data_IF_941205381788
#
_entry.id   IF_941205381788
#
_cell.length_a   1.000
_cell.length_b   1.000
_cell.length_c   1.000
_cell.angle_alpha   90.00
_cell.angle_beta   90.00
_cell.angle_gamma   90.00
#
_symmetry.space_group_name_H-M   'P 1'
#
loop_
_entity.id
_entity.type
_entity.pdbx_description
1 polymer ?
#
# COMPACT_ATOMS: atom_id res chain seq x y z
N UNK A 1 2.00 13.64 -13.10
CA UNK A 1 1.06 13.64 -12.19
C UNK A 1 1.15 12.42 -11.26
N UNK A 2 1.99 12.11 -10.33
CA UNK A 2 2.46 11.54 -9.65
C UNK A 2 3.77 12.14 -8.80
N UNK A 3 4.04 11.77 -7.43
CA UNK A 3 5.00 11.98 -6.53
C UNK A 3 6.43 11.69 -7.11
N UNK A 4 7.42 12.20 -7.12
CA UNK A 4 8.96 11.81 -7.71
C UNK A 4 9.05 10.96 -6.94
N UNK A 5 8.19 9.94 -7.41
CA UNK A 5 9.04 8.85 -6.37
C UNK A 5 10.45 8.17 -6.53
N UNK A 6 10.61 7.97 -7.81
CA UNK A 6 12.11 7.65 -8.42
C UNK A 6 13.10 8.77 -7.32
N UNK A 7 12.91 10.03 -7.34
CA UNK A 7 13.69 10.84 -6.02
C UNK A 7 13.71 10.70 -5.06
N UNK A 8 12.30 10.35 -4.42
CA UNK A 8 11.98 9.88 -2.98
C UNK A 8 12.97 8.49 -2.68
N UNK A 9 13.32 7.96 -3.20
CA UNK A 9 13.94 6.31 -3.08
C UNK A 9 14.81 6.36 -3.80
N UNK A 10 15.49 7.18 -4.51
CA UNK A 10 17.21 7.72 -4.21
C UNK A 10 17.59 8.30 -3.09
N UNK A 11 16.75 9.42 -2.53
CA UNK A 11 17.16 10.13 -1.60
C UNK A 11 16.98 8.99 -0.28
N UNK A 12 15.89 8.06 -0.16
CA UNK A 12 16.22 7.32 1.24
C UNK A 12 17.46 6.31 0.96
N UNK A 13 17.63 6.12 -0.20
CA UNK A 13 18.87 4.61 -0.31
C UNK A 13 20.21 5.72 -0.41
N UNK A 14 20.10 6.64 -0.83
CA UNK A 14 21.19 7.51 0.19
C UNK A 14 21.76 8.25 1.29
N UNK A 15 20.59 7.77 2.11
CA UNK A 15 20.71 8.18 3.45
C UNK A 15 20.62 7.05 4.39
N UNK A 16 20.14 5.91 3.99
CA UNK A 16 20.13 4.51 4.97
C UNK A 16 20.72 2.89 3.71
N UNK A 17 20.35 3.27 2.43
CA UNK A 17 21.39 1.78 1.99
C UNK A 17 22.17 1.40 2.47
N UNK A 18 23.74 2.61 3.25
CA UNK A 18 24.66 2.13 3.57
C UNK A 18 24.76 2.00 5.34
N UNK A 19 23.29 1.50 5.86
CA UNK A 19 23.26 1.47 7.24
C UNK A 19 22.60 0.40 7.47
N UNK A 20 21.39 0.60 6.74
CA UNK A 20 20.58 -1.21 6.60
C UNK A 20 21.30 -1.95 5.82
N UNK A 21 21.02 -3.37 6.95
CA UNK A 21 21.27 -4.34 6.86
C UNK A 21 20.58 -4.99 5.22
N UNK A 22 19.53 -4.88 5.08
CA UNK A 22 18.79 -4.89 4.13
C UNK A 22 17.91 -4.26 3.11
N UNK A 23 17.88 -2.98 2.12
CA UNK A 23 16.95 -2.12 1.90
C UNK A 23 16.17 -2.64 0.49
N UNK A 24 14.82 -3.26 0.45
CA UNK A 24 14.28 -3.50 -0.59
C UNK A 24 12.94 -2.78 -0.35
N UNK A 25 12.27 -2.84 -2.21
CA UNK A 25 11.47 -2.16 -2.75
C UNK A 25 10.26 -3.54 -3.23
N UNK A 26 8.98 -2.96 -2.71
CA UNK A 26 8.04 -3.37 -2.86
C UNK A 26 7.17 -2.98 -3.61
N UNK A 27 6.55 -2.98 -4.44
CA UNK A 27 5.46 -2.03 -5.76
C UNK A 27 4.20 -2.70 -5.22
N UNK A 28 3.26 -1.70 -4.40
CA UNK A 28 2.08 -2.05 -3.82
C UNK A 28 0.67 -1.73 -4.89
N UNK A 29 0.91 -3.10 -5.62
CA UNK A 29 0.03 -3.07 -6.97
C UNK A 29 -1.41 -2.92 -6.22
N UNK A 30 -1.92 -3.13 -5.51
CA UNK A 30 -3.19 -4.39 -5.36
C UNK A 30 -3.52 -5.19 -6.22
N UNK A 31 -4.56 -5.25 -6.98
CA UNK A 31 -4.79 -6.52 -8.01
C UNK A 31 -4.56 -5.88 -9.37
N UNK A 32 -3.68 -4.68 -9.55
CA UNK A 32 -3.16 -4.58 -10.76
C UNK A 32 -2.14 -5.50 -11.02
N UNK A 33 -1.90 -6.06 -12.40
CA UNK A 33 -0.71 -6.97 -13.02
C UNK A 33 0.60 -6.50 -12.66
N UNK A 34 1.57 -7.18 -12.32
CA UNK A 34 3.09 -6.72 -11.80
C UNK A 34 3.60 -6.26 -12.77
N UNK A 35 4.42 -5.29 -12.82
CA UNK A 35 5.66 -4.36 -13.45
C UNK A 35 6.36 -5.10 -13.97
N UNK A 36 7.00 -5.14 -15.29
CA UNK A 36 8.10 -5.53 -15.63
C UNK A 36 8.97 -5.02 -15.08
N UNK A 37 10.22 -5.17 -15.20
CA UNK A 37 11.47 -4.68 -14.98
C UNK A 37 11.97 -3.09 -15.45
N UNK A 38 11.82 -3.12 -16.54
CA UNK A 38 11.23 -1.92 -17.42
C UNK A 38 10.76 -1.29 -16.66
N UNK A 39 9.63 -1.40 -16.52
CA UNK A 39 8.34 -0.29 -16.19
C UNK A 39 8.78 -0.19 -14.59
N UNK A 40 9.42 -1.06 -13.66
CA UNK A 40 10.34 -0.80 -12.31
C UNK A 40 10.86 0.35 -12.50
N UNK A 41 12.21 -0.07 -13.15
CA UNK A 41 12.95 0.97 -13.55
C UNK A 41 12.73 2.71 -14.04
N UNK A 42 11.24 2.55 -14.99
CA UNK A 42 11.03 3.79 -15.26
C UNK A 42 10.38 4.58 -14.14
N UNK A 43 9.52 3.37 -13.35
CA UNK A 43 8.85 4.02 -12.43
C UNK A 43 9.73 4.89 -10.77
N UNK A 44 10.99 4.00 -10.79
CA UNK A 44 11.93 4.99 -10.00
C UNK A 44 12.86 5.58 -10.58
N UNK A 45 12.83 5.99 -12.00
CA UNK A 45 13.45 7.05 -12.48
C UNK A 45 14.85 6.31 -12.50
N UNK A 46 15.28 5.37 -12.89
CA UNK A 46 16.15 4.87 -12.62
C UNK A 46 17.13 4.14 -14.11
N UNK A 47 18.04 3.88 -13.94
CA UNK A 47 18.80 3.31 -15.21
C UNK A 47 19.02 1.78 -15.23
N UNK A 48 18.92 1.13 -16.28
CA UNK A 48 19.75 -0.47 -15.86
C UNK A 48 21.21 -0.79 -15.31
N UNK A 49 22.03 0.43 -15.54
CA UNK A 49 23.25 0.53 -15.43
C UNK A 49 23.17 0.93 -13.67
N UNK A 50 22.15 1.82 -13.37
CA UNK A 50 22.07 2.30 -11.88
C UNK A 50 21.44 0.96 -11.06
N UNK A 51 20.55 0.59 -11.67
CA UNK A 51 20.27 -0.81 -10.91
C UNK A 51 21.18 -2.07 -10.63
N UNK A 52 22.02 -2.38 -11.68
CA UNK A 52 22.87 -3.58 -11.57
C UNK A 52 23.99 -3.18 -10.86
N UNK A 53 24.35 -1.55 -10.71
CA UNK A 53 25.48 -0.96 -10.41
C UNK A 53 25.29 -0.51 -8.69
N UNK A 54 24.74 1.00 -8.50
CA UNK A 54 24.66 1.24 -6.92
C UNK A 54 23.38 0.79 -6.49
N UNK A 55 22.29 0.23 -7.21
CA UNK A 55 21.01 -0.46 -6.69
C UNK A 55 20.86 -1.91 -6.47
N UNK A 56 22.66 -2.71 -7.11
CA UNK A 56 22.37 -3.64 -7.31
C UNK A 56 22.11 -4.85 -6.26
N UNK A 57 22.38 -4.41 -4.99
CA UNK A 57 21.56 -4.86 -3.50
C UNK A 57 20.53 -4.89 -3.33
N UNK A 58 19.52 -4.21 -4.16
CA UNK A 58 18.01 -3.76 -3.68
C UNK A 58 17.36 -4.67 -4.62
N UNK A 59 16.90 -5.86 -3.60
CA UNK A 59 15.69 -6.43 -4.47
C UNK A 59 14.33 -5.35 -4.55
N UNK A 60 13.80 -5.89 -5.97
CA UNK A 60 12.47 -5.20 -6.45
C UNK A 60 11.08 -6.14 -6.68
N UNK A 61 10.26 -6.50 -5.96
CA UNK A 61 9.05 -7.19 -5.40
C UNK A 61 7.98 -6.45 -6.10
N UNK A 62 7.17 -7.33 -6.89
CA UNK A 62 6.08 -6.71 -7.33
C UNK A 62 5.12 -7.68 -6.26
N UNK A 63 3.79 -7.17 -5.74
CA UNK A 63 2.92 -7.68 -4.98
C UNK A 63 2.37 -8.69 -5.44
N UNK A 64 2.03 -10.38 -5.23
CA UNK A 64 1.43 -10.91 -5.58
C UNK A 64 0.26 -11.04 -4.95
N UNK A 65 -0.99 -10.12 -5.11
CA UNK A 65 -2.43 -10.89 -4.70
C UNK A 65 -2.95 -12.16 -4.79
N UNK A 66 -2.96 -12.57 -5.58
CA UNK A 66 -3.60 -13.83 -6.25
C UNK A 66 -2.80 -15.10 -6.09
N UNK A 67 -1.62 -14.64 -5.39
CA UNK A 67 -0.74 -16.12 -4.61
C UNK A 67 -0.61 -16.47 -3.40
N UNK A 68 -1.57 -17.41 -3.16
CA UNK A 68 -2.05 -17.49 -1.47
C UNK A 68 -0.95 -17.62 -0.49
N UNK A 69 0.36 -18.32 -1.41
CA UNK A 69 1.84 -18.27 -0.44
C UNK A 69 2.35 -17.41 -0.14
N UNK A 70 1.74 -16.37 -1.16
CA UNK A 70 2.68 -15.00 -0.38
C UNK A 70 1.94 -13.79 0.44
N UNK A 71 0.97 -14.32 0.40
CA UNK A 71 0.10 -13.93 1.79
C UNK A 71 0.02 -14.66 3.36
N UNK A 72 0.07 -13.68 4.18
CA UNK A 72 0.03 -14.02 5.44
C UNK A 72 -1.43 -13.29 6.08
N UNK A 73 -2.15 -14.20 6.90
CA UNK A 73 -3.42 -13.62 7.71
C UNK A 73 -2.69 -13.30 8.99
N UNK A 74 -3.42 -12.09 9.49
CA UNK A 74 -2.75 -11.17 10.35
C UNK A 74 -3.91 -10.88 11.79
N UNK A 75 -5.35 -11.39 11.19
CA UNK A 75 -6.24 -12.06 11.87
C UNK A 75 -7.62 -11.18 11.44
N UNK A 76 -8.81 -10.74 11.78
CA UNK A 76 -9.98 -10.64 11.17
C UNK A 76 -10.36 -9.48 12.41
N UNK A 77 -10.98 -8.91 11.22
CA UNK A 77 -11.96 -7.84 11.55
C UNK A 77 -13.19 -8.47 11.97
N UNK A 78 -13.99 -8.25 13.39
CA UNK A 78 -15.11 -9.17 13.73
C UNK A 78 -16.17 -8.60 12.92
N UNK A 79 -17.58 -9.44 12.85
CA UNK A 79 -18.66 -8.89 13.09
C UNK A 79 -19.51 -7.37 13.45
N UNK A 80 -18.98 -7.40 14.42
CA UNK A 80 -19.73 -6.02 15.33
C UNK A 80 -18.39 -4.75 15.19
N UNK A 81 -16.98 -5.35 14.92
CA UNK A 81 -15.78 -4.32 14.17
C UNK A 81 -16.53 -3.81 12.79
N UNK A 82 -16.73 -4.42 12.09
CA UNK A 82 -16.87 -4.08 10.62
C UNK A 82 -18.63 -3.22 11.27
N UNK A 83 -19.81 -3.43 11.58
CA UNK A 83 -20.70 -2.88 11.72
C UNK A 83 -20.10 -1.47 12.28
N UNK A 84 -19.44 -1.50 13.02
CA UNK A 84 -19.20 -0.07 13.71
C UNK A 84 -18.80 0.66 12.94
N UNK A 85 -17.16 0.50 12.31
CA UNK A 85 -16.55 1.17 11.40
C UNK A 85 -16.97 1.22 9.63
N UNK A 86 -18.30 0.46 9.25
CA UNK A 86 -19.01 0.48 8.35
C UNK A 86 -20.24 1.88 8.35
N UNK A 87 -20.58 2.08 9.56
CA UNK A 87 -22.26 3.04 10.28
C UNK A 87 -23.05 1.74 9.88
N UNK A 88 -23.12 0.40 10.20
CA UNK A 88 -24.00 -0.42 9.83
C UNK A 88 -24.77 -0.69 8.74
N UNK A 89 -23.59 -0.60 7.80
CA UNK A 89 -23.77 -0.69 6.29
C UNK A 89 -23.40 -2.69 6.36
N UNK A 90 -22.57 -2.78 6.49
CA UNK A 90 -22.52 -4.41 6.49
C UNK A 90 -21.99 -5.20 8.24
N UNK A 91 -22.36 -6.62 8.34
CA UNK A 91 -22.39 -7.11 9.52
C UNK A 91 -21.72 -8.63 8.87
N UNK A 92 -20.40 -8.62 8.47
CA UNK A 92 -19.48 -9.47 8.76
C UNK A 92 -18.36 -10.14 9.02
N UNK A 93 -17.72 -11.14 9.29
CA UNK A 93 -15.46 -11.00 9.42
C UNK A 93 -15.06 -10.64 8.49
N UNK A 94 -14.30 -10.08 8.51
CA UNK A 94 -13.37 -9.83 7.04
C UNK A 94 -11.74 -10.22 7.74
N UNK A 95 -11.38 -11.09 6.80
CA UNK A 95 -10.33 -11.41 7.10
C UNK A 95 -9.32 -10.87 6.93
N UNK A 96 -8.15 -10.52 7.11
CA UNK A 96 -6.94 -9.28 6.95
C UNK A 96 -5.62 -10.27 6.43
N UNK A 97 -5.40 -10.14 5.44
CA UNK A 97 -3.94 -11.10 4.89
C UNK A 97 -3.13 -9.71 4.37
N UNK A 98 -1.84 -9.84 4.32
CA UNK A 98 -1.35 -8.97 3.78
C UNK A 98 0.19 -9.63 2.98
N UNK A 99 0.92 -9.47 2.25
CA UNK A 99 1.96 -10.04 1.81
C UNK A 99 3.50 -10.46 3.09
N UNK A 100 3.42 -11.21 3.08
CA UNK A 100 4.21 -12.30 3.85
C UNK A 100 5.51 -11.50 3.77
N UNK A 101 6.07 -10.79 2.59
CA UNK A 101 7.54 -10.61 2.66
C UNK A 101 7.72 -9.51 3.80
N UNK A 102 6.83 -8.09 4.04
CA UNK A 102 6.69 -7.39 4.92
C UNK A 102 7.49 -7.92 6.07
N UNK A 103 7.00 -8.83 6.59
CA UNK A 103 7.45 -9.15 8.44
C UNK A 103 8.85 -10.27 8.10
N UNK A 104 9.45 -10.11 7.44
CA UNK A 104 11.12 -10.07 6.71
C UNK A 104 11.98 -8.98 7.21
N UNK A 105 11.37 -7.74 7.41
CA UNK A 105 11.93 -6.70 7.71
C UNK A 105 11.52 -6.05 9.04
N UNK A 106 11.93 -5.14 9.56
CA UNK A 106 12.13 -4.32 11.03
C UNK A 106 11.54 -3.03 10.55
N UNK A 107 11.64 -2.51 9.64
CA UNK A 107 10.91 -1.35 9.01
C UNK A 107 10.21 -1.17 7.64
N UNK A 108 8.71 -0.70 7.65
CA UNK A 108 8.23 -0.16 6.87
C UNK A 108 8.45 1.23 5.93
N UNK A 109 8.66 1.36 4.84
CA UNK A 109 9.06 3.17 4.16
C UNK A 109 8.19 2.71 3.36
N UNK A 110 7.33 3.74 3.30
CA UNK A 110 5.50 4.21 2.19
C UNK A 110 6.11 5.88 1.49
N UNK A 111 6.51 5.30 0.24
CA UNK A 111 6.45 6.15 -0.53
C UNK A 111 5.11 6.51 -1.58
N UNK A 112 5.04 7.41 -1.83
CA UNK A 112 3.72 8.01 -3.06
C UNK A 112 2.78 8.94 -3.08
N UNK A 113 2.25 9.14 -4.01
CA UNK A 113 1.10 10.83 -3.92
C UNK A 113 0.16 10.52 -3.01
N UNK A 114 -0.01 11.52 -2.67
CA UNK A 114 -1.79 11.86 -2.54
C UNK A 114 -2.59 12.44 -3.07
N UNK A 115 -3.76 11.74 -3.35
CA UNK A 115 -4.25 13.05 -4.20
C UNK A 115 -5.91 12.02 -3.88
N UNK A 116 -7.32 12.72 -4.48
CA UNK A 116 -8.89 12.18 -3.79
C UNK A 116 -8.59 10.81 -4.85
N UNK A 117 -8.81 10.08 -4.44
CA UNK A 117 -9.36 8.86 -4.79
C UNK A 117 -11.36 8.31 -4.76
N UNK A 118 -11.81 8.10 -5.56
CA UNK A 118 -12.68 7.32 -5.50
C UNK A 118 -13.28 6.58 -4.58
N UNK A 119 -12.82 5.48 -4.30
CA UNK A 119 -12.91 4.26 -3.64
C UNK A 119 -12.80 4.72 -1.58
N UNK A 120 -11.73 5.23 -1.15
CA UNK A 120 -11.11 5.21 -0.11
C UNK A 120 -10.90 7.02 0.10
N UNK A 121 -11.23 7.40 -0.49
CA UNK A 121 -11.62 9.51 0.15
C UNK A 121 -10.04 9.60 -0.54
N UNK A 122 -9.15 9.37 -0.22
CA UNK A 122 -7.69 9.73 -0.39
C UNK A 122 -6.59 8.84 -0.86
N UNK A 123 -5.43 8.58 -1.43
CA UNK A 123 -4.39 8.05 -1.46
C UNK A 123 -3.48 8.17 -0.32
N UNK A 124 -2.42 7.25 -0.21
CA UNK A 124 -1.34 7.65 0.89
C UNK A 124 -1.52 6.97 2.16
N UNK A 125 -0.66 7.11 2.93
CA UNK A 125 -0.13 6.27 4.09
C UNK A 125 -0.63 4.42 4.25
N UNK A 126 -1.69 4.14 4.67
CA UNK A 126 -2.11 3.01 4.84
C UNK A 126 -2.62 2.25 3.64
N UNK A 127 -3.64 3.37 2.72
CA UNK A 127 -3.95 2.62 1.20
C UNK A 127 -2.78 1.88 0.70
N UNK A 128 -1.38 2.57 0.83
CA UNK A 128 -0.45 1.44 0.24
C UNK A 128 0.07 0.27 0.76
N UNK A 129 -0.90 0.08 2.05
CA UNK A 129 -0.57 -1.30 2.94
C UNK A 129 -1.83 -2.07 2.53
N UNK A 130 -3.07 -1.61 2.56
CA UNK A 130 -4.67 -2.05 2.41
C UNK A 130 -5.33 -1.22 1.14
N UNK A 131 -5.42 -1.61 0.30
CA UNK A 131 -5.22 -3.20 -0.50
C UNK A 131 -3.76 -3.03 -1.21
N UNK A 132 -3.14 -1.75 -0.77
CA UNK A 132 -1.62 -2.35 -1.64
C UNK A 132 -0.82 -3.10 -1.81
N UNK A 133 -0.84 -3.90 -0.74
CA UNK A 133 -0.07 -4.82 -0.72
C UNK A 133 -0.59 -5.99 0.37
N UNK A 134 -2.30 -6.40 0.61
CA UNK A 134 -3.06 -6.75 1.06
C UNK A 134 -3.69 -7.96 0.51
N UNK A 135 -4.38 -8.67 0.52
CA UNK A 135 -5.20 -9.65 0.18
C UNK A 135 -6.39 -9.78 -0.55
N UNK A 136 -7.21 -10.44 -0.77
CA UNK A 136 -8.30 -10.51 -1.86
C UNK A 136 -9.22 -9.69 -1.20
N UNK A 137 -9.40 -10.72 0.16
CA UNK A 137 -10.76 -10.66 0.64
C UNK A 137 -11.01 -9.07 1.56
N UNK A 138 -9.66 -8.54 2.08
CA UNK A 138 -10.15 -7.28 2.73
C UNK A 138 -9.98 -5.90 1.43
N UNK A 139 -9.32 -6.28 0.19
CA UNK A 139 -9.59 -5.51 -0.83
C UNK A 139 -11.15 -5.52 -1.33
N UNK A 140 -11.57 -6.65 -1.26
CA UNK A 140 -13.08 -7.17 -2.19
C UNK A 140 -13.60 -6.14 -1.18
N UNK A 141 -13.83 -6.42 0.38
CA UNK A 141 -14.74 -5.48 1.05
C UNK A 141 -14.48 -4.28 1.11
N UNK A 142 -13.05 -3.48 0.89
CA UNK A 142 -13.12 -2.02 0.39
C UNK A 142 -13.81 -1.79 -0.72
N UNK A 143 -13.81 -2.47 -1.64
CA UNK A 143 -14.55 -1.96 -3.04
C UNK A 143 -16.06 -2.44 -2.50
N UNK A 144 -16.41 -3.08 -2.05
CA UNK A 144 -18.31 -3.24 -1.87
C UNK A 144 -18.44 -2.30 -0.94
N UNK A 145 -17.85 -1.78 0.03
CA UNK A 145 -17.85 -0.36 0.95
C UNK A 145 -17.79 0.59 0.16
N UNK A 146 -17.22 0.89 -0.58
CA UNK A 146 -16.95 2.42 -1.11
C UNK A 146 -18.11 2.10 -2.27
N UNK A 147 -18.83 1.03 -3.04
CA UNK A 147 -19.83 1.02 -4.28
C UNK A 147 -20.99 1.22 -3.37
N UNK A 148 -21.08 0.79 -2.05
CA UNK A 148 -22.50 0.86 -1.48
C UNK A 148 -22.64 2.66 -1.01
N UNK A 149 -21.46 2.36 -0.39
CA UNK A 149 -21.68 4.46 -0.08
C UNK A 149 -21.32 5.40 -1.12
N UNK A 150 -21.05 5.06 -2.32
CA UNK A 150 -21.24 5.58 -3.50
C UNK A 150 -19.91 6.64 -3.47
N UNK A 151 -19.03 6.76 -4.53
CA UNK A 151 -18.32 7.90 -5.05
C UNK A 151 -18.28 9.32 -5.05
N UNK A 152 -19.39 9.79 -4.93
CA UNK A 152 -19.89 11.36 -4.85
C UNK A 152 -19.92 11.65 -3.51
N UNK A 153 -19.56 10.88 -2.41
CA UNK A 153 -19.76 10.76 -0.55
C UNK A 153 -18.53 10.44 -0.54
N UNK A 154 -17.16 10.02 -1.19
CA UNK A 154 -15.73 9.04 -1.04
C UNK A 154 -15.03 10.47 -1.50
N UNK A 155 -14.94 10.80 -2.61
CA UNK A 155 -13.67 11.28 -3.06
C UNK A 155 -13.74 12.68 -2.32
N UNK A 156 -12.37 12.68 -1.78
CA UNK A 156 -11.90 14.04 -2.18
C UNK A 156 -12.08 14.15 0.15
N UNK A 157 -12.69 13.27 0.37
CA UNK A 157 -13.04 13.55 1.94
C UNK A 157 -12.26 12.44 2.43
N UNK A 158 -11.49 13.30 3.50
CA UNK A 158 -10.34 12.29 4.48
C UNK A 158 -11.22 11.05 5.45
N UNK A 159 -12.11 11.63 5.86
CA UNK A 159 -13.07 10.71 6.51
C UNK A 159 -14.36 10.01 6.14
N UNK A 160 -13.90 8.71 5.92
CA UNK A 160 -14.70 7.91 4.83
C UNK A 160 -14.62 6.44 6.26
N UNK A 161 -15.81 6.03 6.12
CA UNK A 161 -16.30 4.31 6.51
C UNK A 161 -15.05 3.43 6.22
N UNK A 162 -14.82 3.50 4.67
CA UNK A 162 -13.84 2.73 4.15
C UNK A 162 -12.23 3.34 4.44
N UNK A 163 -12.22 4.70 4.53
CA UNK A 163 -11.05 4.61 5.44
C UNK A 163 -10.60 4.53 6.66
N UNK A 164 -11.77 4.26 7.54
CA UNK A 164 -11.53 4.02 9.08
C UNK A 164 -11.31 2.26 9.12
N UNK A 165 -11.91 1.57 8.21
CA UNK A 165 -11.48 0.25 7.88
C UNK A 165 -9.72 -0.06 7.28
N UNK A 166 -9.73 0.17 6.62
CA UNK A 166 -8.11 0.81 6.09
C UNK A 166 -7.14 1.07 7.35
N UNK A 167 -7.06 1.86 8.16
CA UNK A 167 -6.55 2.19 9.22
C UNK A 167 -6.62 1.04 10.23
N UNK A 168 -7.95 0.55 10.41
CA UNK A 168 -7.83 -0.15 11.35
C UNK A 168 -6.65 -1.79 10.80
N UNK A 169 -7.14 -2.33 9.57
CA UNK A 169 -6.75 -3.00 9.21
C UNK A 169 -4.93 -2.74 9.46
N UNK A 170 -4.78 -1.43 9.06
CA UNK A 170 -3.25 -0.78 8.68
C UNK A 170 -2.48 -1.19 10.41
N UNK A 171 -3.50 -1.03 11.18
CA UNK A 171 -3.00 -0.93 12.38
C UNK A 171 -2.71 -2.51 13.19
N UNK A 172 -2.95 -3.46 12.35
CA UNK A 172 -2.93 -5.07 12.77
C UNK A 172 -1.29 -5.11 12.43
N UNK A 173 -0.79 -4.65 11.59
CA UNK A 173 0.85 -4.90 10.90
C UNK A 173 1.33 -3.90 11.73
N UNK A 174 2.02 -4.71 12.88
CA UNK A 174 2.58 -3.86 13.91
C UNK A 174 3.96 -3.22 13.77
N UNK A 175 4.65 -3.50 12.88
CA UNK A 175 5.76 -3.22 11.61
C UNK A 175 6.02 -1.94 11.65
N UNK A 176 7.08 -1.13 12.46
CA UNK A 176 7.22 0.79 12.59
C UNK A 176 7.02 0.68 10.53
N UNK A 177 6.22 2.05 10.71
CA UNK A 177 5.56 2.19 9.24
C UNK A 177 6.26 4.41 9.15
N UNK A 178 6.59 4.14 8.36
CA UNK A 178 7.11 5.57 8.22
C UNK A 178 6.89 6.30 6.70
N UNK A 179 6.06 7.25 6.52
CA UNK A 179 4.99 7.59 5.50
C UNK A 179 5.71 9.01 4.77
N UNK A 180 5.97 8.87 3.19
CA UNK A 180 6.59 9.86 2.75
C UNK A 180 5.67 10.33 1.74
N UNK A 181 4.26 10.49 2.14
CA UNK A 181 3.36 11.11 0.95
C UNK A 181 3.22 12.45 0.08
N UNK A 182 3.39 12.43 -0.49
CA UNK A 182 3.30 13.80 -1.49
C UNK A 182 1.86 13.96 -2.22
N UNK A 183 1.39 15.54 -1.38
CA UNK A 183 0.92 16.14 -2.06
C UNK A 183 1.25 17.08 -3.50
N UNK A 184 0.59 16.82 -4.63
CA UNK A 184 1.13 17.37 -5.88
C UNK A 184 0.50 17.93 -6.41
N UNK A 185 0.45 19.67 -6.66
CA UNK A 185 -0.60 20.22 -7.18
C UNK A 185 0.21 20.92 -8.71
N UNK A 186 -0.72 20.41 -9.53
CA UNK A 186 -0.16 21.10 -11.05
C UNK A 186 0.33 19.84 -11.80
N UNK A 187 0.37 20.04 -12.82
CA UNK A 187 1.18 19.19 -13.80
C UNK A 187 0.76 19.33 -15.27
#
# INVERSE_FOLDING_TARGET
>A
RTAPVGTMFKAIHDQIGGTAAVLDVMIALGTHQAMSEEAIEQRLDITHDERTGPYASVQFFNHAWDDPGALRNIGTLSTEEISDLSGGLFEMDVSVEVNAKLFNYDQIVIIGPVFPHEVVGFSGGNKYIFPGVGGPQVLNFFHWLGAVITTPKIIGHKWTPVRKVIDRAGSMVKIPKLAFCMVVEGG
#
